data_IF_089590078547
#
_entry.id   IF_089590078547
#
_cell.length_a   1.000
_cell.length_b   1.000
_cell.length_c   1.000
_cell.angle_alpha   90.00
_cell.angle_beta   90.00
_cell.angle_gamma   90.00
#
_symmetry.space_group_name_H-M   'P 1'
#
loop_
_entity.id
_entity.type
_entity.pdbx_description
1 polymer ?
#
# COMPACT_ATOMS: atom_id res chain seq x y z
N UNK A 1 21.20 8.50 -27.46
CA UNK A 1 20.49 9.28 -26.83
C UNK A 1 18.87 8.79 -28.35
N UNK A 2 19.43 8.16 -29.45
CA UNK A 2 18.36 8.25 -30.32
C UNK A 2 16.84 7.08 -30.03
N UNK A 3 17.17 6.59 -28.64
CA UNK A 3 15.92 5.51 -28.34
C UNK A 3 14.65 6.33 -27.55
N UNK A 4 15.01 7.17 -27.47
CA UNK A 4 13.82 7.84 -26.25
C UNK A 4 13.31 8.70 -27.45
N UNK A 5 14.14 9.75 -28.67
CA UNK A 5 13.25 10.77 -29.37
C UNK A 5 12.36 10.44 -29.82
N UNK A 6 11.47 9.24 -30.21
CA UNK A 6 10.44 8.74 -30.62
C UNK A 6 9.33 8.07 -29.52
N UNK A 7 9.61 8.40 -28.29
CA UNK A 7 8.35 7.83 -26.88
C UNK A 7 7.51 8.62 -26.96
N UNK A 8 6.28 8.77 -27.25
CA UNK A 8 5.09 9.62 -27.16
C UNK A 8 4.60 9.74 -25.74
N UNK A 9 4.77 8.38 -24.49
CA UNK A 9 4.34 8.66 -23.72
C UNK A 9 5.04 7.68 -22.39
N UNK A 10 5.06 8.44 -21.11
CA UNK A 10 6.15 8.37 -20.31
C UNK A 10 4.49 7.76 -19.36
N UNK A 11 5.46 6.77 -18.36
CA UNK A 11 4.86 6.20 -17.16
C UNK A 11 5.79 6.51 -16.33
N UNK A 12 5.60 7.35 -15.15
CA UNK A 12 6.35 7.68 -14.48
C UNK A 12 5.35 6.57 -12.65
N UNK A 13 6.49 5.91 -11.92
CA UNK A 13 6.29 5.71 -10.92
C UNK A 13 5.95 7.25 -9.71
N UNK A 14 5.27 7.02 -8.62
CA UNK A 14 4.51 7.98 -7.58
C UNK A 14 5.67 8.33 -6.52
N UNK A 15 5.76 6.63 -6.11
CA UNK A 15 6.51 6.94 -5.05
C UNK A 15 7.48 6.64 -4.77
N UNK A 16 8.97 7.80 -4.33
CA UNK A 16 9.96 7.46 -4.06
C UNK A 16 10.29 8.08 -5.38
N UNK A 17 9.67 8.37 -6.64
CA UNK A 17 10.37 8.96 -7.95
C UNK A 17 9.92 10.25 -7.86
N UNK A 18 8.56 10.68 -8.09
CA UNK A 18 8.13 12.16 -8.06
C UNK A 18 8.22 12.71 -6.63
N UNK A 19 8.53 12.15 -5.62
CA UNK A 19 9.05 12.93 -4.53
C UNK A 19 10.17 11.89 -4.00
N UNK A 20 11.39 12.30 -3.09
CA UNK A 20 12.29 11.84 -2.74
C UNK A 20 11.91 11.11 -1.46
N UNK A 21 12.62 9.77 -0.97
CA UNK A 21 12.50 8.77 0.24
C UNK A 21 12.59 8.96 1.21
N UNK A 22 13.62 10.37 1.16
CA UNK A 22 13.35 11.50 2.70
C UNK A 22 12.18 11.84 2.86
N UNK A 23 11.26 11.99 2.12
CA UNK A 23 9.68 12.64 2.77
C UNK A 23 8.82 11.21 4.03
N UNK A 24 9.77 10.13 3.90
CA UNK A 24 9.30 9.23 4.73
C UNK A 24 8.02 8.93 4.89
N UNK A 25 7.17 8.92 3.61
CA UNK A 25 5.75 8.96 3.66
C UNK A 25 5.42 7.19 3.82
N UNK A 26 6.09 6.18 3.39
CA UNK A 26 6.21 4.64 3.58
C UNK A 26 5.62 4.60 4.95
N UNK A 27 6.93 5.29 6.19
CA UNK A 27 6.27 4.64 7.47
C UNK A 27 5.05 5.27 8.45
N UNK A 28 4.41 6.39 7.33
CA UNK A 28 3.51 6.77 7.97
C UNK A 28 2.10 6.07 8.00
N UNK A 29 2.32 6.09 6.18
CA UNK A 29 0.93 4.49 5.62
C UNK A 29 1.10 3.50 6.21
N UNK A 30 2.69 2.88 6.64
CA UNK A 30 2.74 1.23 7.78
C UNK A 30 2.01 1.31 8.57
N UNK A 31 2.12 2.19 9.01
CA UNK A 31 1.48 2.29 10.56
C UNK A 31 -0.08 2.56 10.32
N UNK A 32 -0.70 3.58 9.85
CA UNK A 32 -1.99 3.62 9.38
C UNK A 32 -2.71 2.65 8.95
N UNK A 33 -2.27 1.65 7.73
CA UNK A 33 -2.65 0.17 7.41
C UNK A 33 -2.45 -1.08 8.80
N UNK A 34 -1.72 -0.90 9.22
CA UNK A 34 -1.13 -1.79 10.78
C UNK A 34 -2.52 -1.33 11.81
N UNK A 35 -2.88 0.00 12.30
CA UNK A 35 -3.91 0.22 12.82
C UNK A 35 -5.28 -0.12 12.23
N UNK A 36 -5.36 0.43 10.86
CA UNK A 36 -6.60 -0.33 10.27
C UNK A 36 -7.17 -0.98 10.65
N UNK A 37 -5.84 -2.51 9.89
CA UNK A 37 -6.29 -3.69 10.29
C UNK A 37 -6.37 -4.12 11.40
N UNK A 38 -5.74 -4.14 12.65
CA UNK A 38 -5.96 -3.93 14.12
C UNK A 38 -7.42 -3.86 14.58
N UNK A 39 -8.00 -2.11 13.84
CA UNK A 39 -9.22 -2.21 14.71
C UNK A 39 -10.47 -3.04 13.43
N UNK A 40 -10.20 -3.17 12.36
CA UNK A 40 -11.52 -4.09 11.28
C UNK A 40 -11.33 -5.34 11.73
N UNK A 41 -10.05 -6.52 12.22
CA UNK A 41 -10.29 -7.12 12.00
C UNK A 41 -10.18 -7.90 13.73
N UNK A 42 -10.08 -6.76 14.62
CA UNK A 42 -9.96 -6.87 16.30
C UNK A 42 -9.03 -7.82 16.70
N UNK A 43 -7.97 -7.61 15.91
CA UNK A 43 -6.40 -8.69 16.14
C UNK A 43 -5.55 -7.33 16.84
N UNK A 44 -4.94 -7.89 17.27
CA UNK A 44 -3.47 -7.11 18.21
C UNK A 44 -2.49 -6.40 16.97
N UNK A 45 -1.54 -5.33 17.12
CA UNK A 45 -0.89 -5.09 16.92
C UNK A 45 0.26 -5.70 16.03
N UNK A 46 0.64 -7.24 16.29
CA UNK A 46 1.89 -7.92 15.92
C UNK A 46 1.18 -8.96 14.78
N UNK A 47 -0.13 -9.11 15.09
CA UNK A 47 -1.00 -9.55 14.19
C UNK A 47 -1.36 -9.27 13.44
N UNK A 48 -1.45 -7.82 13.56
CA UNK A 48 -2.00 -6.83 12.20
C UNK A 48 -0.70 -6.42 11.06
N UNK A 49 0.13 -6.25 11.61
CA UNK A 49 1.70 -6.41 10.63
C UNK A 49 1.80 -7.68 10.02
N UNK A 50 1.51 -8.78 11.05
CA UNK A 50 1.73 -9.90 10.21
C UNK A 50 0.75 -10.38 8.97
N UNK A 51 -0.33 -9.95 8.83
CA UNK A 51 -1.41 -9.68 8.58
C UNK A 51 -1.25 -9.25 7.00
N UNK A 52 -0.35 -7.71 7.11
CA UNK A 52 -0.09 -6.87 6.33
C UNK A 52 0.78 -7.41 5.52
N UNK A 53 1.92 -7.74 5.85
CA UNK A 53 3.23 -8.26 5.60
C UNK A 53 2.81 -9.12 4.31
N UNK A 54 1.95 -10.80 4.98
CA UNK A 54 1.59 -11.64 4.04
C UNK A 54 0.96 -11.48 2.96
N UNK A 55 -0.14 -10.29 3.37
CA UNK A 55 -1.18 -9.73 2.34
C UNK A 55 -0.36 -9.36 1.26
N UNK A 56 0.36 -8.24 1.62
CA UNK A 56 1.20 -7.62 0.53
C UNK A 56 2.16 -8.78 -0.24
N UNK A 57 2.72 -9.95 -0.09
CA UNK A 57 3.61 -10.67 -0.33
C UNK A 57 2.67 -11.71 -1.53
N UNK A 58 1.51 -11.83 -0.79
CA UNK A 58 0.34 -13.22 -2.13
C UNK A 58 -0.39 -12.72 -2.54
N UNK A 59 -0.55 -11.21 -2.14
CA UNK A 59 -1.87 -10.46 -3.35
C UNK A 59 -1.50 -8.99 -4.11
N UNK A 60 0.10 -9.19 -3.44
CA UNK A 60 0.68 -7.59 -4.63
C UNK A 60 0.65 -6.17 -3.72
N UNK A 61 -0.59 -5.97 -3.27
CA UNK A 61 -0.48 -5.29 -2.18
C UNK A 61 -1.84 -5.77 -1.00
N UNK A 62 -1.75 -5.36 0.35
CA UNK A 62 -2.39 -5.24 1.24
C UNK A 62 -3.79 -5.02 1.23
N UNK A 63 -4.10 -4.18 0.61
CA UNK A 63 -5.15 -4.14 0.22
C UNK A 63 -5.82 -4.78 -0.24
N UNK A 64 -5.56 -5.58 -1.69
CA UNK A 64 -6.34 -6.69 -2.41
C UNK A 64 -6.28 -8.19 -1.38
N UNK A 65 -5.77 -8.26 -0.52
CA UNK A 65 -5.60 -9.27 0.44
C UNK A 65 -6.63 -9.13 0.94
N UNK A 66 -7.11 -7.84 1.95
CA UNK A 66 -7.62 -7.35 2.56
C UNK A 66 -9.73 -7.70 1.77
N UNK A 67 -9.67 -6.98 1.24
CA UNK A 67 -10.68 -7.19 -0.32
C UNK A 67 -11.11 -8.88 0.22
N UNK A 68 -10.20 -9.09 -0.45
CA UNK A 68 -10.47 -11.14 -0.68
C UNK A 68 -10.96 -11.69 0.58
N UNK A 69 -9.77 -11.60 1.31
CA UNK A 69 -10.33 -12.16 2.34
C UNK A 69 -10.92 -12.01 3.67
N UNK A 70 -11.60 -10.62 4.01
CA UNK A 70 -11.76 -9.66 4.82
C UNK A 70 -13.02 -9.24 4.25
N UNK A 71 -13.53 -9.15 2.74
CA UNK A 71 -14.65 -8.56 2.23
C UNK A 71 -14.36 -6.92 2.51
N UNK A 72 -13.44 -5.90 2.89
CA UNK A 72 -13.28 -5.01 3.24
C UNK A 72 -13.46 -3.98 1.95
N UNK A 73 -14.32 -2.55 2.16
CA UNK A 73 -14.60 -1.76 1.51
C UNK A 73 -13.39 -1.39 1.11
N UNK A 74 -12.77 -1.17 0.00
CA UNK A 74 -11.88 -0.52 -0.77
C UNK A 74 -11.79 1.37 -0.49
N UNK A 75 -12.78 1.78 -0.24
CA UNK A 75 -13.08 3.03 -0.38
C UNK A 75 -13.01 3.38 1.19
N UNK A 76 -12.78 2.68 2.15
CA UNK A 76 -13.26 2.98 3.33
C UNK A 76 -11.63 2.81 3.70
N UNK A 77 -10.86 1.68 3.19
CA UNK A 77 -9.56 1.81 3.33
C UNK A 77 -8.46 2.99 2.81
N UNK A 78 -9.10 3.62 1.72
CA UNK A 78 -8.13 4.72 1.37
C UNK A 78 -8.61 5.84 1.72
N UNK A 79 -10.13 5.93 2.43
CA UNK A 79 -10.28 6.91 3.45
C UNK A 79 -8.87 7.22 4.47
N UNK A 80 -9.12 6.04 5.21
CA UNK A 80 -8.48 5.99 6.44
C UNK A 80 -6.89 5.88 6.51
N UNK A 81 -6.33 5.49 4.99
CA UNK A 81 -5.20 5.38 5.07
C UNK A 81 -4.39 6.41 4.44
#
# INVERSE_FOLDING_TARGET
>A
MDKIKNVKFWIFDLDNTLYPSSTNLFSKIDKLMASFITQHLNVNHEEAIQIKNDYFQKHGTTLNGLIKNHNIDPHHFLEFV
#
